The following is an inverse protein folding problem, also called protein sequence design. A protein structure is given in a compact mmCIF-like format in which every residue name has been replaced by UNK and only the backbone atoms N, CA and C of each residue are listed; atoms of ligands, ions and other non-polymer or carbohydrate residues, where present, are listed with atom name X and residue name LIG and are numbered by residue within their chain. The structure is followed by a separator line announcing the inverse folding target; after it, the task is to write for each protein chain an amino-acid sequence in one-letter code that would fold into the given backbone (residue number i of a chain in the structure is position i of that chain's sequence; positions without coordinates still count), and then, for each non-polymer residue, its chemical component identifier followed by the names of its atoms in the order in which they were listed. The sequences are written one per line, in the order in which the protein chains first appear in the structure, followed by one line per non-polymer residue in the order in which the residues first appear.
data_IF_769536506288
#
_entry.id   IF_769536506288
#
_cell.length_a   1.000
_cell.length_b   1.000
_cell.length_c   1.000
_cell.angle_alpha   90.00
_cell.angle_beta   90.00
_cell.angle_gamma   90.00
#
_symmetry.space_group_name_H-M   'P 1'
#
loop_
_entity.id
_entity.type
_entity.pdbx_description
1 polymer ?
#
# COMPACT_ATOMS: atom_id res chain seq x y z
N UNK A 1 2.97 0.13 -27.80
CA UNK A 1 1.67 1.77 -27.60
C UNK A 1 2.65 2.36 -28.49
N UNK A 2 4.16 2.78 -28.18
CA UNK A 2 4.65 4.40 -28.57
C UNK A 2 4.64 4.59 -29.68
N UNK A 3 3.97 3.63 -31.08
CA UNK A 3 3.94 4.24 -32.06
C UNK A 3 2.52 4.76 -32.33
N UNK A 4 1.61 4.64 -31.44
CA UNK A 4 -0.08 5.45 -31.41
C UNK A 4 -0.10 6.03 -30.09
N UNK A 5 0.96 6.62 -29.87
CA UNK A 5 1.47 7.52 -28.74
C UNK A 5 0.53 7.50 -27.56
N UNK A 6 0.88 5.63 -26.93
CA UNK A 6 0.06 5.04 -25.89
C UNK A 6 -1.67 5.65 -25.80
N UNK A 7 -2.45 5.76 -27.03
CA UNK A 7 -3.43 6.27 -27.10
C UNK A 7 -4.19 5.29 -26.28
N UNK A 8 -4.03 3.53 -26.25
CA UNK A 8 -5.13 2.65 -25.51
C UNK A 8 -5.03 3.33 -23.81
N UNK A 9 -3.81 3.52 -23.51
CA UNK A 9 -3.33 4.07 -22.18
C UNK A 9 -4.29 5.47 -21.89
N UNK A 10 -3.95 6.21 -22.80
CA UNK A 10 -4.97 7.70 -22.59
C UNK A 10 -6.20 7.57 -22.74
N UNK A 11 -6.75 6.80 -23.45
CA UNK A 11 -8.25 6.23 -24.02
C UNK A 11 -8.66 5.72 -22.14
N UNK A 12 -8.02 4.39 -22.03
CA UNK A 12 -8.53 3.71 -20.54
C UNK A 12 -8.46 4.37 -19.39
N UNK A 13 -7.37 5.52 -19.17
CA UNK A 13 -7.04 6.58 -17.89
C UNK A 13 -8.33 7.80 -17.87
N UNK A 14 -8.32 8.22 -19.27
CA UNK A 14 -9.43 9.26 -19.33
C UNK A 14 -10.78 8.68 -19.50
N UNK A 15 -11.36 7.32 -19.38
CA UNK A 15 -12.19 6.68 -19.03
C UNK A 15 -12.17 6.79 -17.38
N UNK A 16 -11.40 6.33 -17.00
CA UNK A 16 -10.98 5.64 -15.50
C UNK A 16 -11.36 7.40 -14.82
N UNK A 17 -10.82 8.64 -14.73
CA UNK A 17 -10.93 9.67 -13.71
C UNK A 17 -12.35 10.62 -14.63
N UNK A 18 -13.01 10.00 -15.01
CA UNK A 18 -14.78 10.29 -15.53
C UNK A 18 -15.62 9.88 -14.32
N UNK A 19 -14.86 8.51 -13.17
CA UNK A 19 -15.77 7.80 -12.29
C UNK A 19 -15.29 7.86 -11.48
N UNK A 20 -13.57 8.34 -10.79
CA UNK A 20 -12.61 8.37 -9.86
C UNK A 20 -11.48 9.63 -9.47
N UNK A 21 -11.43 10.33 -8.74
CA UNK A 21 -10.36 11.58 -8.45
C UNK A 21 -9.10 11.00 -8.68
N UNK A 22 -8.74 9.73 -8.06
CA UNK A 22 -7.15 9.07 -8.36
C UNK A 22 -7.30 7.98 -8.90
N UNK A 23 -6.21 7.29 -9.59
CA UNK A 23 -6.20 5.62 -10.02
C UNK A 23 -4.55 5.31 -9.91
N UNK A 24 -4.75 4.21 -9.02
CA UNK A 24 -3.45 3.75 -8.46
C UNK A 24 -3.27 2.61 -9.60
N UNK A 25 -2.11 2.99 -10.26
CA UNK A 25 -1.17 2.12 -11.48
C UNK A 25 -0.17 1.25 -10.36
N UNK A 26 -0.46 -0.45 -10.41
CA UNK A 26 -0.06 -1.40 -10.29
C UNK A 26 1.48 -1.57 -10.86
N UNK A 27 2.36 -2.25 -10.36
CA UNK A 27 3.60 -2.25 -10.65
C UNK A 27 4.28 -1.33 -11.48
N UNK A 28 4.68 -0.39 -10.95
CA UNK A 28 4.94 1.21 -11.45
C UNK A 28 6.49 0.74 -11.65
N UNK A 29 7.27 0.11 -10.96
CA UNK A 29 8.60 0.12 -11.52
C UNK A 29 8.71 -0.59 -12.92
N UNK A 30 7.54 -1.03 -13.95
CA UNK A 30 7.30 -1.94 -14.87
C UNK A 30 7.62 -0.96 -15.81
N UNK A 31 7.54 0.10 -15.42
CA UNK A 31 7.53 1.69 -16.57
C UNK A 31 8.93 1.47 -16.90
N UNK A 32 10.13 1.26 -15.94
CA UNK A 32 11.66 1.29 -16.18
C UNK A 32 11.73 0.21 -16.35
N UNK A 33 11.44 -0.85 -15.87
CA UNK A 33 12.41 -2.07 -16.46
C UNK A 33 10.80 -3.10 -15.93
N UNK A 34 10.97 -4.11 -16.85
CA UNK A 34 9.62 -5.64 -16.09
C UNK A 34 10.61 -6.44 -16.35
N UNK A 35 10.27 -7.43 -15.42
CA UNK A 35 11.40 -9.10 -15.42
C UNK A 35 10.17 -9.63 -16.78
N UNK A 36 11.08 -10.13 -17.55
CA UNK A 36 10.07 -10.97 -18.79
C UNK A 36 10.82 -12.09 -18.36
N UNK A 37 9.85 -12.56 -18.78
CA UNK A 37 9.71 -14.48 -18.26
C UNK A 37 9.41 -15.19 -20.06
N UNK A 38 10.21 -16.27 -20.32
CA UNK A 38 10.09 -16.62 -21.71
C UNK A 38 8.58 -17.56 -21.35
N UNK A 39 7.80 -17.89 -22.70
CA UNK A 39 6.06 -18.20 -22.28
C UNK A 39 6.39 -19.84 -22.28
N UNK A 40 7.23 -20.40 -21.96
CA UNK A 40 7.31 -21.85 -21.66
C UNK A 40 8.28 -22.22 -20.57
N UNK A 41 8.43 -20.89 -19.81
CA UNK A 41 9.25 -21.19 -18.77
C UNK A 41 8.13 -21.86 -17.49
N UNK A 42 8.57 -22.71 -16.76
CA UNK A 42 7.96 -23.57 -15.66
C UNK A 42 8.19 -22.46 -14.21
N UNK A 43 9.04 -21.68 -14.13
CA UNK A 43 9.31 -21.05 -13.23
C UNK A 43 9.93 -19.30 -13.59
N UNK A 44 9.44 -17.95 -12.71
CA UNK A 44 9.98 -17.06 -13.36
C UNK A 44 11.35 -17.31 -12.84
N UNK A 45 12.17 -18.16 -12.41
CA UNK A 45 13.66 -17.87 -12.15
C UNK A 45 14.52 -17.62 -13.23
N UNK A 46 14.20 -17.91 -14.51
CA UNK A 46 14.41 -17.70 -15.79
C UNK A 46 14.03 -16.56 -16.53
N UNK A 47 14.64 -15.66 -16.62
CA UNK A 47 14.22 -14.62 -17.39
C UNK A 47 15.20 -13.53 -17.52
N UNK A 48 15.12 -12.05 -18.10
CA UNK A 48 15.56 -11.02 -18.11
C UNK A 48 14.91 -9.90 -18.03
N UNK A 49 15.38 -8.10 -17.07
CA UNK A 49 15.31 -7.28 -16.75
C UNK A 49 15.25 -6.57 -18.62
N UNK A 50 13.77 -6.07 -19.06
CA UNK A 50 13.72 -5.34 -19.95
C UNK A 50 13.14 -3.64 -19.83
N UNK A 51 13.68 -3.00 -20.26
CA UNK A 51 13.07 -1.53 -20.17
C UNK A 51 12.00 -1.53 -20.83
N UNK A 52 11.11 -0.45 -19.54
CA UNK A 52 9.93 0.09 -20.02
C UNK A 52 9.92 0.98 -20.96
N UNK A 53 8.75 1.77 -21.06
CA UNK A 53 8.29 2.81 -21.49
C UNK A 53 9.19 4.22 -20.92
N UNK A 54 9.71 4.18 -19.62
CA UNK A 54 9.99 5.27 -18.95
C UNK A 54 9.29 6.65 -19.18
N UNK A 55 9.76 7.14 -18.95
CA UNK A 55 9.51 9.02 -18.67
C UNK A 55 8.37 9.24 -19.85
N UNK A 56 8.48 8.59 -21.25
CA UNK A 56 8.00 8.33 -22.58
C UNK A 56 6.66 8.78 -22.26
N UNK A 57 6.02 8.01 -21.35
CA UNK A 57 4.63 7.11 -21.38
C UNK A 57 4.44 8.41 -20.81
N UNK A 58 4.86 8.52 -19.65
CA UNK A 58 3.99 9.89 -18.39
C UNK A 58 3.84 11.73 -19.64
N UNK A 59 4.87 11.44 -20.12
CA UNK A 59 5.12 13.06 -20.81
C UNK A 59 3.96 12.33 -22.10
N UNK A 60 3.74 11.45 -22.33
CA UNK A 60 2.49 11.72 -23.52
C UNK A 60 1.08 11.76 -23.06
N UNK A 61 1.26 10.74 -21.56
CA UNK A 61 -0.41 11.20 -20.61
C UNK A 61 -0.42 12.89 -20.64
N UNK A 62 0.84 13.44 -20.16
CA UNK A 62 0.95 14.41 -20.00
C UNK A 62 0.02 15.79 -20.52
N UNK A 63 0.30 15.79 -22.33
CA UNK A 63 -0.07 15.95 -23.61
C UNK A 63 -1.12 16.01 -23.73
N UNK A 64 -1.50 14.56 -23.09
CA UNK A 64 -2.77 14.45 -23.92
C UNK A 64 -4.20 14.75 -22.78
N UNK A 65 -3.87 14.57 -21.05
CA UNK A 65 -5.13 14.27 -20.20
C UNK A 65 -4.61 15.64 -19.39
N UNK A 66 -3.39 16.45 -19.67
CA UNK A 66 -3.11 17.34 -18.41
C UNK A 66 -2.33 16.35 -17.26
N UNK A 67 -1.84 16.76 -16.46
CA UNK A 67 -1.05 16.50 -14.55
C UNK A 67 -2.24 15.39 -14.31
N UNK A 68 -2.14 14.07 -14.18
CA UNK A 68 -2.87 12.90 -13.82
C UNK A 68 -3.20 12.56 -12.56
N UNK A 69 -4.01 12.67 -11.67
CA UNK A 69 -3.33 12.19 -10.53
C UNK A 69 -3.30 10.75 -10.19
N UNK A 70 -2.46 10.50 -10.35
CA UNK A 70 -1.88 9.17 -10.22
C UNK A 70 -0.97 8.75 -9.37
N UNK A 71 -1.16 7.82 -8.42
CA UNK A 71 -0.80 6.93 -7.29
C UNK A 71 0.09 5.75 -7.90
N UNK A 72 1.42 5.76 -7.55
CA UNK A 72 2.46 4.82 -7.93
C UNK A 72 2.54 3.65 -6.93
N UNK A 73 2.45 1.92 -7.22
CA UNK A 73 2.65 1.01 -6.53
C UNK A 73 3.98 1.00 -6.51
N UNK A 74 5.09 1.96 -5.74
CA UNK A 74 6.24 1.58 -5.64
C UNK A 74 7.07 0.80 -4.53
N UNK A 75 6.44 -0.45 -4.11
CA UNK A 75 6.41 -1.37 -3.37
C UNK A 75 7.43 -2.71 -4.20
N UNK A 76 8.28 -3.23 -2.93
CA UNK A 76 9.30 -4.16 -3.15
C UNK A 76 10.98 -3.92 -3.45
N UNK A 77 11.09 -4.30 -4.92
CA UNK A 77 12.60 -3.84 -5.51
C UNK A 77 12.64 -2.94 -6.40
N UNK A 78 13.05 -1.99 -5.43
CA UNK A 78 12.74 -0.33 -6.09
C UNK A 78 14.10 0.46 -6.50
N UNK A 79 14.63 0.92 -7.41
CA UNK A 79 16.22 1.14 -7.71
C UNK A 79 15.94 2.47 -7.86
N UNK A 80 17.19 3.08 -7.84
CA UNK A 80 16.90 4.86 -7.94
C UNK A 80 16.25 5.54 -9.16
N UNK A 81 15.99 4.63 -10.09
CA UNK A 81 15.58 5.31 -11.74
C UNK A 81 14.09 5.48 -11.85
N UNK A 82 13.46 4.25 -11.00
CA UNK A 82 12.01 4.09 -10.58
C UNK A 82 11.49 5.41 -9.79
N UNK A 83 12.31 5.64 -8.33
CA UNK A 83 12.17 6.68 -7.77
C UNK A 83 12.31 8.05 -8.50
N UNK A 84 13.50 8.08 -9.13
CA UNK A 84 13.94 9.51 -10.24
C UNK A 84 12.39 9.65 -10.52
N UNK A 85 11.99 8.98 -11.43
CA UNK A 85 11.20 8.52 -12.56
C UNK A 85 9.45 8.59 -12.17
N UNK A 86 9.32 8.29 -10.29
CA UNK A 86 8.62 8.87 -9.63
C UNK A 86 8.06 10.61 -9.28
N UNK A 87 9.18 10.75 -8.87
CA UNK A 87 9.92 12.08 -8.69
C UNK A 87 9.30 13.38 -9.53
N UNK A 88 10.28 13.05 -10.71
CA UNK A 88 9.97 13.86 -11.88
C UNK A 88 8.39 14.11 -12.47
N UNK A 89 7.56 13.33 -12.24
CA UNK A 89 6.17 13.42 -12.66
C UNK A 89 5.31 13.47 -11.06
N UNK A 90 6.32 14.16 -10.06
CA UNK A 90 5.55 14.22 -8.45
C UNK A 90 4.39 12.96 -8.24
N UNK A 91 4.30 12.37 -8.47
CA UNK A 91 3.25 10.92 -8.25
C UNK A 91 3.57 10.67 -6.91
N UNK A 92 2.68 10.50 -5.79
CA UNK A 92 2.72 9.91 -4.47
C UNK A 92 2.87 8.26 -4.85
N UNK A 93 4.11 7.87 -4.00
CA UNK A 93 4.14 6.54 -3.64
C UNK A 93 3.60 5.88 -2.54
N UNK A 94 3.64 4.31 -2.17
CA UNK A 94 2.82 3.84 -1.05
C UNK A 94 3.75 3.40 -0.49
N UNK A 95 3.41 3.98 1.11
CA UNK A 95 4.16 3.39 2.40
C UNK A 95 2.81 1.95 3.44
N UNK A 96 3.80 1.18 3.49
CA UNK A 96 2.42 -0.12 4.16
C UNK A 96 3.30 -0.08 5.74
N UNK A 97 2.36 0.05 6.16
CA UNK A 97 3.07 -0.16 8.01
C UNK A 97 3.68 -1.77 8.25
N UNK A 98 3.03 -2.43 7.56
CA UNK A 98 3.55 -3.85 7.92
C UNK A 98 4.71 -4.12 7.24
N UNK A 99 4.89 -3.12 6.16
CA UNK A 99 6.80 -3.60 5.80
C UNK A 99 7.14 -2.57 5.91
N UNK A 100 7.05 -1.37 6.99
CA UNK A 100 8.16 -0.32 7.45
C UNK A 100 8.62 -0.21 8.43
N UNK A 101 8.48 -1.97 9.33
CA UNK A 101 8.90 -1.82 10.53
C UNK A 101 9.98 -3.17 10.53
N UNK A 102 10.89 -3.12 10.92
CA UNK A 102 12.19 -3.91 10.86
C UNK A 102 13.58 -3.14 12.22
N UNK A 103 14.22 -5.12 12.76
CA UNK A 103 15.03 -4.82 13.65
C UNK A 103 16.54 -3.88 13.17
N UNK A 104 16.75 -2.91 13.30
CA UNK A 104 18.59 -2.09 13.45
C UNK A 104 19.34 -2.57 14.66
N UNK A 105 20.34 -2.76 14.50
CA UNK A 105 21.52 -2.67 15.32
C UNK A 105 21.40 -2.02 16.55
N UNK A 106 20.43 -0.76 16.68
CA UNK A 106 20.42 0.10 17.47
C UNK A 106 18.77 0.82 17.63
N UNK A 107 17.95 -0.77 17.92
CA UNK A 107 16.37 -0.16 17.72
C UNK A 107 15.96 -1.25 16.68
N UNK A 108 14.94 0.12 16.16
CA UNK A 108 13.93 -0.02 14.74
C UNK A 108 13.99 0.96 13.56
N UNK A 109 14.12 0.55 12.55
CA UNK A 109 13.14 1.44 11.55
C UNK A 109 12.07 1.57 11.90
N UNK A 110 11.21 2.49 11.75
CA UNK A 110 9.59 2.69 11.98
C UNK A 110 9.42 3.67 11.16
N UNK A 111 7.77 3.35 10.63
CA UNK A 111 7.38 3.97 9.63
C UNK A 111 7.71 5.73 9.67
N UNK A 112 8.67 6.24 8.12
CA UNK A 112 8.37 7.76 8.28
C UNK A 112 7.77 8.21 6.95
N UNK A 113 6.87 7.75 6.71
CA UNK A 113 6.27 8.16 5.15
C UNK A 113 6.52 9.71 4.77
N UNK A 114 6.75 10.22 3.73
CA UNK A 114 7.28 11.05 3.18
C UNK A 114 5.56 12.01 3.11
N UNK A 115 5.55 13.19 2.88
CA UNK A 115 4.27 14.39 2.93
C UNK A 115 3.51 14.17 1.45
N UNK A 116 4.49 13.72 0.00
CA UNK A 116 3.78 13.00 -1.20
C UNK A 116 3.94 11.84 -1.13
N UNK A 117 3.32 10.58 -0.17
CA UNK A 117 3.07 9.58 -0.12
C UNK A 117 1.28 8.87 0.49
N UNK A 118 1.08 7.67 0.09
CA UNK A 118 -0.17 7.26 0.85
C UNK A 118 0.36 6.25 2.14
N UNK A 119 -0.10 6.57 3.40
CA UNK A 119 0.11 5.22 3.85
C UNK A 119 -1.01 4.50 4.13
N UNK A 120 -0.60 3.51 4.19
CA UNK A 120 -1.67 2.45 4.45
C UNK A 120 -1.11 1.74 5.51
N UNK A 121 -2.63 1.09 6.40
CA UNK A 121 -2.02 -0.59 7.44
C UNK A 121 -1.61 -1.48 6.81
N UNK A 122 -1.92 -1.99 5.41
CA UNK A 122 -2.21 -3.32 4.86
C UNK A 122 -2.79 -2.95 3.42
N UNK A 123 -2.37 -3.46 2.26
CA UNK A 123 -3.19 -3.64 1.39
C UNK A 123 -4.15 -4.54 1.19
N UNK A 124 -5.22 -4.80 0.40
CA UNK A 124 -5.84 -6.25 -0.12
C UNK A 124 -4.90 -7.41 0.16
N UNK A 125 -3.61 -7.43 -0.91
CA UNK A 125 -2.80 -8.35 -0.36
C UNK A 125 -1.99 -8.57 0.77
N UNK A 126 -2.24 -7.91 1.91
CA UNK A 126 -1.41 -8.10 3.09
C UNK A 126 -2.79 -9.12 4.19
N UNK A 127 -2.15 -9.45 5.50
CA UNK A 127 -3.01 -9.93 5.98
C UNK A 127 -3.94 -8.52 6.73
N UNK A 128 -4.45 -8.73 7.50
CA UNK A 128 -5.44 -7.85 8.39
C UNK A 128 -3.97 -7.00 9.15
N UNK A 129 -4.27 -6.08 9.91
CA UNK A 129 -3.27 -5.70 10.78
C UNK A 129 -3.20 -6.50 12.02
N UNK A 130 -4.44 -6.80 12.61
CA UNK A 130 -4.25 -7.67 13.96
C UNK A 130 -4.12 -9.25 13.75
N UNK A 131 -4.32 -9.72 12.56
CA UNK A 131 -3.99 -11.33 11.73
C UNK A 131 -2.34 -11.69 11.70
N UNK A 132 -1.53 -10.15 11.30
CA UNK A 132 -0.74 -9.26 10.76
C UNK A 132 0.32 -9.95 12.02
N UNK A 133 0.04 -8.87 13.02
CA UNK A 133 0.42 -8.83 14.67
C UNK A 133 0.57 -9.93 15.44
N UNK A 134 -0.35 -10.94 15.38
CA UNK A 134 -0.87 -12.14 16.17
C UNK A 134 0.30 -13.06 15.36
N UNK A 135 0.79 -13.17 14.29
CA UNK A 135 1.36 -13.85 13.40
C UNK A 135 3.07 -13.78 13.56
N UNK A 136 3.32 -12.31 13.20
CA UNK A 136 5.00 -11.97 13.94
C UNK A 136 5.05 -12.14 15.37
N UNK A 137 4.18 -11.98 16.74
CA UNK A 137 4.18 -11.98 17.84
C UNK A 137 5.02 -13.52 18.16
N UNK A 138 4.43 -14.67 17.00
CA UNK A 138 4.92 -16.05 17.22
C UNK A 138 6.02 -15.85 16.35
N UNK A 139 6.45 -15.50 15.40
CA UNK A 139 6.99 -15.76 14.42
C UNK A 139 8.57 -14.94 14.09
N UNK A 140 8.39 -13.76 14.99
CA UNK A 140 9.32 -12.89 14.65
C UNK A 140 8.82 -11.71 15.89
N UNK A 141 9.61 -12.00 17.12
CA UNK A 141 9.04 -11.49 18.45
C UNK A 141 9.81 -10.20 18.24
N UNK A 142 11.02 -10.14 17.58
CA UNK A 142 12.23 -8.73 17.37
C UNK A 142 10.84 -7.44 16.74
N UNK A 143 10.44 -8.16 15.77
CA UNK A 143 9.38 -7.41 14.58
C UNK A 143 7.83 -6.60 15.40
N UNK A 144 7.86 -7.81 16.08
CA UNK A 144 6.64 -7.08 17.20
C UNK A 144 6.89 -6.53 17.89
N UNK A 145 8.28 -6.40 18.34
CA UNK A 145 8.60 -5.13 19.69
C UNK A 145 8.73 -3.72 18.94
N UNK A 146 9.30 -4.21 17.81
CA UNK A 146 9.25 -2.94 16.91
C UNK A 146 7.83 -1.95 16.62
N UNK A 147 6.63 -3.05 16.19
CA UNK A 147 5.70 -2.47 15.95
C UNK A 147 4.99 -1.66 17.40
N UNK A 148 5.15 -2.54 18.65
CA UNK A 148 4.69 -2.29 20.23
C UNK A 148 5.47 -0.91 20.24
N UNK A 149 6.71 -0.25 19.75
CA UNK A 149 7.67 0.79 19.97
C UNK A 149 7.23 1.47 19.70
N UNK A 150 6.79 1.29 17.74
CA UNK A 150 5.49 2.78 16.85
C UNK A 150 4.55 2.67 17.57
N UNK A 151 3.63 2.18 17.86
CA UNK A 151 2.79 2.21 19.45
C UNK A 151 2.90 2.72 20.01
N UNK A 152 3.78 2.88 20.68
CA UNK A 152 4.25 3.57 22.28
C UNK A 152 3.44 2.63 23.34
N UNK A 153 3.35 1.33 23.18
CA UNK A 153 3.57 0.69 23.59
C UNK A 153 4.39 -0.42 24.07
N UNK A 154 4.49 -0.85 25.74
CA UNK A 154 5.24 -2.26 25.52
C UNK A 154 4.95 -3.57 25.07
N UNK A 155 6.27 -4.32 24.75
CA UNK A 155 6.32 -5.63 23.54
C UNK A 155 5.28 -6.82 24.22
N UNK A 156 5.05 -6.70 25.75
CA UNK A 156 3.93 -7.31 26.67
C UNK A 156 3.04 -7.19 26.37
N UNK A 157 2.25 -6.45 25.44
CA UNK A 157 0.68 -6.11 25.01
C UNK A 157 0.23 -6.78 24.33
N UNK A 158 -0.41 -6.79 24.54
CA UNK A 158 -1.61 -8.31 23.87
C UNK A 158 -1.63 -7.99 22.18
N UNK A 159 -1.44 -8.39 21.26
CA UNK A 159 -1.77 -8.06 19.69
C UNK A 159 -2.56 -6.98 19.13
N UNK A 160 -3.93 -8.00 20.03
CA UNK A 160 -5.56 -6.35 19.68
C UNK A 160 -5.20 -5.49 20.62
N UNK A 161 -4.38 -4.98 21.06
CA UNK A 161 -4.12 -3.71 22.47
C UNK A 161 -3.48 -2.48 21.55
N UNK A 162 -2.67 -3.40 20.50
CA UNK A 162 -1.55 -2.46 19.44
C UNK A 162 -2.16 -1.91 18.03
N UNK A 163 -3.56 -2.28 17.65
CA UNK A 163 -4.27 -1.93 16.41
C UNK A 163 -4.47 -0.43 16.82
N UNK A 164 -5.33 -0.42 17.90
CA UNK A 164 -5.77 1.41 17.52
C UNK A 164 -4.49 2.24 17.63
N UNK A 165 -3.63 1.90 18.37
CA UNK A 165 -2.39 2.60 18.55
C UNK A 165 -1.47 2.88 17.23
N UNK A 166 -1.69 2.16 16.69
CA UNK A 166 -0.54 1.61 15.27
C UNK A 166 -1.99 2.32 14.23
N UNK A 167 -2.86 2.17 14.35
CA UNK A 167 -3.79 3.12 13.35
C UNK A 167 -3.92 4.54 13.45
N UNK A 168 -3.55 5.22 15.36
CA UNK A 168 -3.22 6.71 15.29
C UNK A 168 -2.13 7.08 14.95
N UNK A 169 -1.49 6.40 14.71
CA UNK A 169 0.28 6.25 14.04
C UNK A 169 0.17 6.83 13.06
N UNK A 170 -0.47 5.72 12.34
CA UNK A 170 -0.35 6.12 10.67
C UNK A 170 -1.48 7.45 10.16
N UNK A 171 -2.68 7.97 11.14
CA UNK A 171 -3.37 8.88 10.80
C UNK A 171 -2.95 10.19 11.05
N UNK A 172 -1.97 9.85 12.27
CA UNK A 172 -0.76 11.15 12.81
C UNK A 172 0.41 11.41 11.84
N UNK A 173 0.37 10.62 10.88
CA UNK A 173 1.77 10.64 9.86
C UNK A 173 1.34 11.70 8.88
N UNK A 174 2.76 12.31 8.40
CA UNK A 174 2.94 13.65 7.52
C UNK A 174 2.26 13.07 6.00
N UNK A 175 2.29 11.54 5.73
CA UNK A 175 1.47 10.87 4.45
C UNK A 175 0.10 11.89 4.09
N UNK A 176 0.04 12.61 2.57
CA UNK A 176 -0.76 13.13 2.57
C UNK A 176 -1.79 12.37 2.41
N UNK A 177 -2.18 11.03 2.20
CA UNK A 177 -3.55 10.05 2.63
C UNK A 177 -3.48 8.75 3.68
N UNK A 178 -3.87 8.52 3.88
CA UNK A 178 -4.00 7.56 5.12
C UNK A 178 -5.39 6.93 4.56
N UNK A 179 -4.90 5.35 4.46
CA UNK A 179 -5.64 4.31 4.00
C UNK A 179 -5.64 3.35 4.70
N UNK A 180 -6.85 3.12 5.72
CA UNK A 180 -7.19 2.29 6.61
C UNK A 180 -8.35 0.96 5.98
N UNK A 181 -8.20 -0.44 5.49
CA UNK A 181 -9.03 -1.39 5.51
C UNK A 181 -10.07 -1.59 6.61
N UNK A 182 -11.34 -1.79 6.24
CA UNK A 182 -12.46 -1.36 7.11
C UNK A 182 -12.46 -2.93 8.17
N UNK A 183 -11.70 -3.69 8.09
CA UNK A 183 -10.86 -4.70 9.08
C UNK A 183 -10.12 -4.32 9.77
N UNK A 184 -9.34 -3.62 9.75
CA UNK A 184 -8.47 -3.05 10.37
C UNK A 184 -9.16 -2.12 11.66
N UNK A 185 -10.21 -1.19 11.31
CA UNK A 185 -10.99 -0.53 11.94
C UNK A 185 -11.74 -1.01 12.86
N UNK A 186 -12.38 -2.66 12.28
CA UNK A 186 -12.97 -3.64 13.03
C UNK A 186 -12.19 -4.41 13.98
N UNK A 187 -11.00 -4.43 13.67
CA UNK A 187 -9.89 -5.16 14.86
C UNK A 187 -10.10 -6.68 14.83
N UNK A 188 -10.18 -6.95 13.00
CA UNK A 188 -10.59 -8.06 12.42
C UNK A 188 -9.42 -9.09 12.72
N UNK A 189 -9.31 -10.64 12.45
CA UNK A 189 -8.23 -11.42 12.31
C UNK A 189 -7.87 -11.81 11.14
N UNK A 190 -7.16 -12.95 10.74
CA UNK A 190 -6.80 -13.07 9.56
C UNK A 190 -7.25 -14.15 8.86
N UNK A 191 -8.76 -14.33 9.06
CA UNK A 191 -10.16 -14.74 8.34
C UNK A 191 -11.00 -13.92 7.90
N UNK A 192 -10.46 -12.70 8.21
CA UNK A 192 -11.11 -11.45 7.30
C UNK A 192 -10.54 -11.07 6.01
N UNK A 193 -9.12 -11.70 6.32
CA UNK A 193 -8.07 -11.31 5.29
C UNK A 193 -8.75 -11.35 3.47
N UNK A 194 -8.60 -10.27 2.44
CA UNK A 194 -8.97 -10.16 1.19
C UNK A 194 -8.42 -11.09 -0.08
N UNK A 195 -7.74 -11.18 -0.28
CA UNK A 195 -6.41 -12.03 -0.69
C UNK A 195 -5.38 -12.44 -0.15
N UNK A 196 -4.53 -13.59 -0.27
CA UNK A 196 -3.55 -14.23 -0.15
C UNK A 196 -2.95 -14.64 -1.95
N UNK A 197 -1.83 -13.78 -1.95
CA UNK A 197 -0.85 -13.91 -3.16
C UNK A 197 -0.35 -15.60 -3.03
N UNK A 198 -0.87 -16.37 -4.46
CA UNK A 198 -0.08 -17.22 -4.78
C UNK A 198 -0.78 -18.63 -4.87
N UNK A 199 -2.34 -17.93 -3.88
CA UNK A 199 -3.43 -18.91 -3.57
C UNK A 199 -4.10 -19.16 -5.30
N UNK A 200 -4.63 -20.24 -5.64
CA UNK A 200 -5.74 -20.10 -6.61
C UNK A 200 -7.50 -20.03 -6.26
N UNK A 201 -7.71 -20.27 -4.81
CA UNK A 201 -9.07 -20.06 -4.48
C UNK A 201 -9.19 -19.34 -2.75
N UNK A 202 -10.67 -19.17 -2.48
CA UNK A 202 -10.90 -18.18 -1.08
C UNK A 202 -10.07 -16.84 -0.70
N UNK A 203 -10.06 -16.37 -1.94
CA UNK A 203 -9.50 -14.67 -2.19
C UNK A 203 -10.89 -14.33 -2.27
N UNK A 204 -11.31 -13.00 -2.14
CA UNK A 204 -12.02 -11.68 -2.10
C UNK A 204 -13.38 -12.49 -1.87
N UNK A 205 -13.75 -13.41 -0.89
CA UNK A 205 -14.72 -13.58 -0.63
C UNK A 205 -15.36 -12.91 0.84
N UNK A 206 -14.95 -12.67 1.71
CA UNK A 206 -14.93 -12.08 3.21
C UNK A 206 -15.98 -10.84 2.44
N UNK A 207 -17.04 -10.52 3.72
CA UNK A 207 -18.20 -9.48 3.55
C UNK A 207 -18.52 -9.28 4.81
N UNK A 208 -18.73 -7.58 4.90
CA UNK A 208 -19.67 -7.39 6.00
C UNK A 208 -20.67 -7.99 6.23
N UNK A 209 -20.83 -8.44 7.65
CA UNK A 209 -22.77 -9.50 8.35
C UNK A 209 -23.48 -8.25 8.09
N UNK A 210 -23.11 -7.07 8.14
CA UNK A 210 -24.04 -5.69 8.20
C UNK A 210 -24.42 -4.98 9.88
N UNK A 211 -23.98 -5.92 10.62
CA UNK A 211 -24.02 -4.95 12.03
C UNK A 211 -22.69 -4.22 12.45
N UNK A 212 -22.11 -4.46 11.71
CA UNK A 212 -20.37 -3.97 11.95
C UNK A 212 -20.14 -2.37 12.27
N UNK A 213 -21.51 -2.28 11.06
CA UNK A 213 -21.06 -0.59 10.92
C UNK A 213 -21.65 0.67 11.64
N UNK A 214 -21.26 0.45 13.13
CA UNK A 214 -22.25 0.71 14.05
C UNK A 214 -21.49 2.35 14.01
N UNK A 215 -22.44 3.51 14.76
CA UNK A 215 -22.52 4.64 15.17
C UNK A 215 -21.54 4.98 16.16
N UNK A 216 -21.33 4.00 17.10
CA UNK A 216 -19.94 3.78 18.42
C UNK A 216 -18.79 4.08 17.01
N UNK A 217 -18.45 3.16 15.80
CA UNK A 217 -17.62 3.04 15.33
C UNK A 217 -17.16 3.92 14.03
N UNK A 218 -18.47 4.86 13.83
CA UNK A 218 -18.09 5.59 13.22
C UNK A 218 -17.86 6.89 13.98
N UNK A 219 -18.00 7.18 14.94
CA UNK A 219 -17.98 8.21 16.13
C UNK A 219 -16.31 7.98 16.35
N UNK A 220 -16.09 6.69 16.52
CA UNK A 220 -14.24 6.40 16.70
C UNK A 220 -13.55 7.13 15.54
N UNK A 221 -13.68 6.76 14.69
CA UNK A 221 -13.22 7.22 13.34
C UNK A 221 -12.44 8.35 13.00
N UNK A 222 -14.20 9.56 13.29
CA UNK A 222 -13.92 10.73 13.44
C UNK A 222 -13.24 11.38 13.88
N UNK A 223 -13.50 10.96 15.50
CA UNK A 223 -12.70 11.61 16.24
C UNK A 223 -11.19 11.47 16.14
N UNK A 224 -10.36 10.53 15.31
CA UNK A 224 -9.23 9.97 15.51
C UNK A 224 -8.89 10.84 13.93
N UNK A 225 -9.81 10.58 13.06
CA UNK A 225 -9.57 12.17 11.61
C UNK A 225 -9.79 13.27 12.30
N UNK A 226 -10.05 13.65 13.24
CA UNK A 226 -10.27 15.07 13.77
C UNK A 226 -9.12 15.07 14.78
N UNK A 227 -9.00 14.45 15.05
CA UNK A 227 -7.47 14.60 16.26
C UNK A 227 -6.08 14.27 15.55
N UNK A 228 -6.34 14.01 14.48
CA UNK A 228 -4.84 14.11 13.37
C UNK A 228 -4.93 14.76 12.47
N UNK A 229 -6.03 15.99 12.25
CA UNK A 229 -5.86 17.16 11.74
C UNK A 229 -6.23 16.67 10.19
N UNK A 230 -7.13 15.73 9.84
CA UNK A 230 -7.44 15.15 8.90
C UNK A 230 -8.86 15.23 8.09
N UNK A 231 -9.27 15.90 6.82
CA UNK A 231 -10.27 16.37 6.47
C UNK A 231 -11.37 15.23 5.92
#
# INVERSE_FOLDING_TARGET
HAKTDYAWWVSRLRWLFRAVDAVRIDHFRGFEAFWEIPARAKTAVTGRWVKGPGEAFFHALWRQLGPTPIIAEDLGVITPEVVQMKDAFFLPGMVILQFEIWPEAAGFHLPSPSPNSIFYSGTHDNDTLLGWLRHVRKTQPELFAGAAAYAGRRPTTAAAGLVGPLLQQLMQSQARIAVVPLQDWLGLGADARMNMPSTASGNWAWRLSGDELTAELAARIAALVEASDRD
#
